data_IF_775530580159
#
_entry.id   IF_775530580159
#
_cell.length_a   1.000
_cell.length_b   1.000
_cell.length_c   1.000
_cell.angle_alpha   90.00
_cell.angle_beta   90.00
_cell.angle_gamma   90.00
#
_symmetry.space_group_name_H-M   'P 1'
#
loop_
_entity.id
_entity.type
_entity.pdbx_description
1 polymer ?
#
# COMPACT_ATOMS: atom_id res chain seq x y z
N UNK A 1 2.47 -17.22 -20.39
CA UNK A 1 2.95 -17.57 -20.37
C UNK A 1 4.46 -18.02 -20.91
N UNK A 2 4.77 -17.96 -22.19
CA UNK A 2 6.06 -18.51 -22.80
C UNK A 2 7.75 -18.57 -22.36
N UNK A 3 7.40 -17.16 -21.47
CA UNK A 3 8.69 -16.98 -20.94
C UNK A 3 8.61 -16.73 -19.39
N UNK A 4 7.64 -17.44 -18.76
CA UNK A 4 7.53 -17.48 -17.47
C UNK A 4 8.40 -18.29 -16.61
N UNK A 5 9.07 -19.73 -17.21
CA UNK A 5 10.42 -20.51 -16.54
C UNK A 5 11.30 -19.53 -16.47
N UNK A 6 11.71 -18.44 -17.90
CA UNK A 6 12.69 -17.82 -17.73
C UNK A 6 13.25 -17.04 -16.91
N UNK A 7 11.77 -16.25 -16.42
CA UNK A 7 11.51 -15.10 -15.70
C UNK A 7 11.37 -15.33 -13.79
N UNK A 8 11.51 -16.54 -13.58
CA UNK A 8 11.32 -17.43 -12.18
C UNK A 8 12.75 -18.06 -12.29
N UNK A 9 13.59 -18.97 -13.52
CA UNK A 9 14.71 -18.87 -13.13
C UNK A 9 15.52 -17.45 -12.75
N UNK A 10 15.24 -16.61 -13.50
CA UNK A 10 16.39 -15.11 -13.24
C UNK A 10 16.26 -14.80 -11.98
N UNK A 11 14.89 -14.74 -10.97
CA UNK A 11 14.73 -14.62 -9.98
C UNK A 11 15.07 -15.56 -8.98
N UNK A 12 15.55 -16.84 -9.67
CA UNK A 12 15.77 -17.64 -7.99
C UNK A 12 17.21 -17.58 -7.92
N UNK A 13 18.09 -17.46 -9.57
CA UNK A 13 19.51 -17.41 -9.38
C UNK A 13 19.96 -15.81 -9.02
N UNK A 14 19.00 -15.16 -8.92
CA UNK A 14 19.37 -14.26 -8.36
C UNK A 14 20.12 -12.65 -8.74
N UNK A 15 19.76 -13.30 -10.66
CA UNK A 15 20.21 -12.41 -11.83
C UNK A 15 19.16 -11.01 -11.43
N UNK A 16 17.69 -11.11 -11.08
CA UNK A 16 16.79 -9.74 -10.93
C UNK A 16 16.10 -9.90 -10.02
N UNK A 17 16.20 -9.13 -9.09
CA UNK A 17 15.69 -8.97 -7.73
C UNK A 17 13.81 -8.91 -8.28
N UNK A 18 13.77 -9.84 -7.04
CA UNK A 18 11.52 -9.74 -7.34
C UNK A 18 11.58 -8.17 -6.90
N UNK A 19 10.16 -7.69 -7.14
CA UNK A 19 9.69 -6.44 -6.82
C UNK A 19 7.92 -6.31 -7.00
N UNK A 20 7.12 -7.27 -7.40
CA UNK A 20 6.09 -7.74 -6.92
C UNK A 20 5.34 -7.70 -5.76
N UNK A 21 4.08 -6.70 -5.95
CA UNK A 21 3.84 -6.57 -4.69
C UNK A 21 1.74 -7.92 -4.67
N UNK A 22 1.67 -8.15 -3.64
CA UNK A 22 0.75 -9.04 -3.94
C UNK A 22 -0.82 -8.02 -3.62
N UNK A 23 -1.73 -8.39 -5.22
CA UNK A 23 -2.69 -7.44 -5.46
C UNK A 23 -4.17 -8.40 -4.67
N UNK A 24 -3.94 -9.21 -3.90
CA UNK A 24 -4.77 -9.63 -3.11
C UNK A 24 -4.52 -10.08 -1.52
N UNK A 25 -5.47 -10.33 -0.81
CA UNK A 25 -4.70 -10.72 0.71
C UNK A 25 -5.08 -12.67 0.59
N UNK A 26 -4.45 -13.12 1.42
CA UNK A 26 -4.63 -14.26 1.69
C UNK A 26 -4.48 -14.69 2.75
N UNK A 27 -5.60 -15.42 2.98
CA UNK A 27 -6.66 -15.92 4.45
C UNK A 27 -5.51 -17.05 5.18
N UNK A 28 -5.54 -16.79 6.16
CA UNK A 28 -4.70 -18.11 6.83
C UNK A 28 -5.43 -19.35 6.96
N UNK A 29 -6.80 -19.33 6.67
CA UNK A 29 -7.82 -20.60 7.15
C UNK A 29 -8.90 -20.37 6.33
N UNK A 30 -9.85 -21.32 5.67
CA UNK A 30 -11.48 -21.57 5.16
C UNK A 30 -12.27 -20.78 6.29
N UNK A 31 -11.80 -20.73 7.65
CA UNK A 31 -12.75 -20.78 8.70
C UNK A 31 -12.71 -18.68 8.51
N UNK A 32 -12.03 -18.30 8.02
CA UNK A 32 -12.06 -16.30 8.09
C UNK A 32 -12.67 -16.25 6.66
N UNK A 33 -13.71 -17.20 5.98
CA UNK A 33 -14.13 -17.05 4.64
C UNK A 33 -15.77 -16.84 5.36
N UNK A 34 -16.39 -15.54 4.98
CA UNK A 34 -17.79 -15.33 5.38
C UNK A 34 -18.66 -16.48 4.69
N UNK A 35 -19.64 -17.11 4.97
CA UNK A 35 -20.56 -17.88 4.44
C UNK A 35 -20.57 -17.26 2.87
N UNK A 36 -21.16 -18.46 2.18
CA UNK A 36 -21.32 -18.46 0.65
C UNK A 36 -22.19 -17.61 -0.23
N UNK A 37 -23.34 -17.30 0.68
CA UNK A 37 -24.07 -16.92 0.78
C UNK A 37 -24.51 -15.49 1.18
N UNK A 38 -23.33 -14.80 1.77
CA UNK A 38 -23.10 -13.57 1.86
C UNK A 38 -22.94 -12.48 1.32
N UNK A 39 -23.37 -12.06 0.64
CA UNK A 39 -22.75 -11.18 -0.30
C UNK A 39 -22.47 -9.62 0.33
N UNK A 40 -21.98 -9.13 1.43
CA UNK A 40 -21.95 -8.28 2.28
C UNK A 40 -20.31 -8.06 1.64
N UNK A 41 -19.55 -6.85 1.83
CA UNK A 41 -18.22 -7.22 1.91
C UNK A 41 -17.72 -7.25 3.42
N UNK A 42 -18.24 -7.27 4.41
CA UNK A 42 -17.85 -7.21 6.03
C UNK A 42 -16.52 -8.75 5.95
N UNK A 43 -15.93 -8.57 6.09
CA UNK A 43 -14.61 -9.74 6.51
C UNK A 43 -13.95 -10.20 5.23
N UNK A 44 -13.91 -9.31 4.35
CA UNK A 44 -13.79 -9.36 2.95
C UNK A 44 -12.65 -8.41 2.28
N UNK A 45 -11.46 -9.03 1.60
CA UNK A 45 -10.42 -7.86 0.70
C UNK A 45 -10.18 -7.45 1.86
N UNK A 46 -8.72 -7.03 1.93
CA UNK A 46 -7.98 -6.05 3.15
C UNK A 46 -8.63 -4.64 3.06
N UNK A 47 -9.63 -4.48 2.58
CA UNK A 47 -10.15 -3.14 2.99
C UNK A 47 -10.87 -3.80 4.35
N UNK A 48 -11.67 -4.72 4.55
CA UNK A 48 -12.99 -5.26 5.79
C UNK A 48 -12.26 -6.20 6.73
N UNK A 49 -11.41 -7.09 5.60
CA UNK A 49 -10.78 -7.67 6.86
C UNK A 49 -10.23 -7.42 8.32
N UNK A 50 -10.94 -7.88 9.49
CA UNK A 50 -10.51 -7.26 10.61
C UNK A 50 -9.41 -8.84 11.60
N UNK A 51 -9.09 -10.12 10.63
CA UNK A 51 -8.76 -10.82 11.25
C UNK A 51 -7.64 -10.59 10.51
N UNK A 52 -6.16 -11.32 11.12
CA UNK A 52 -5.06 -11.44 10.56
C UNK A 52 -4.98 -12.34 9.08
N UNK A 53 -4.18 -12.10 8.90
CA UNK A 53 -4.35 -12.78 6.67
C UNK A 53 -3.44 -13.60 7.46
N UNK A 54 -3.18 -14.68 6.46
CA UNK A 54 -1.57 -15.51 5.98
C UNK A 54 -0.44 -14.30 5.77
N UNK A 55 -1.10 -13.68 4.63
CA UNK A 55 -0.10 -12.51 3.59
C UNK A 55 -1.04 -11.41 3.14
N UNK A 56 -0.74 -10.08 3.68
CA UNK A 56 -1.86 -8.83 3.29
C UNK A 56 -1.28 -8.51 2.10
N UNK A 57 -2.77 -7.92 1.53
CA UNK A 57 -2.23 -6.92 0.41
C UNK A 57 -1.34 -6.16 0.62
N UNK A 58 -0.51 -5.85 -0.92
CA UNK A 58 0.62 -4.87 -0.54
C UNK A 58 1.92 -5.77 -0.27
N UNK A 59 1.78 -6.63 0.29
CA UNK A 59 3.07 -7.62 0.68
C UNK A 59 3.91 -8.17 -0.61
N UNK A 60 5.60 -8.15 -0.44
CA UNK A 60 6.16 -8.37 -1.54
C UNK A 60 7.80 -8.94 -0.70
N UNK A 61 7.85 -9.68 -1.67
CA UNK A 61 9.82 -9.99 -1.19
C UNK A 61 10.73 -9.03 -2.38
N UNK A 62 11.85 -9.03 -1.81
CA UNK A 62 12.95 -8.20 -2.69
C UNK A 62 14.20 -8.64 -2.05
N UNK A 63 15.08 -8.85 -2.61
CA UNK A 63 17.01 -9.53 -2.52
C UNK A 63 17.18 -8.15 -1.40
N UNK A 64 16.79 -6.56 -2.11
CA UNK A 64 17.47 -5.86 -1.20
C UNK A 64 16.25 -5.45 0.12
N UNK A 65 17.01 -3.98 0.45
CA UNK A 65 16.42 -3.21 1.63
C UNK A 65 15.89 -2.22 1.34
N UNK A 66 14.59 -1.71 0.75
CA UNK A 66 14.36 -0.16 0.34
C UNK A 66 13.64 0.25 1.52
N UNK A 67 14.08 1.04 2.45
CA UNK A 67 13.16 1.52 3.58
C UNK A 67 12.77 3.30 2.96
N UNK A 68 11.49 3.55 3.52
CA UNK A 68 10.89 5.06 3.05
C UNK A 68 11.64 5.88 4.51
N UNK A 69 12.40 6.74 3.58
CA UNK A 69 13.17 7.67 5.06
C UNK A 69 12.39 9.04 5.71
N UNK A 70 12.24 9.60 4.26
CA UNK A 70 10.97 10.52 4.45
C UNK A 70 9.82 10.60 3.75
N UNK A 71 8.91 11.19 4.47
CA UNK A 71 7.24 11.53 3.08
C UNK A 71 6.75 12.95 3.99
N UNK A 72 6.48 13.66 2.98
CA UNK A 72 6.17 15.36 3.02
C UNK A 72 5.49 15.26 1.98
N UNK A 73 4.66 16.60 2.08
CA UNK A 73 3.53 17.23 0.79
C UNK A 73 4.06 17.85 0.15
N UNK A 74 4.59 17.97 -0.96
CA UNK A 74 5.55 19.07 -1.82
C UNK A 74 4.39 20.48 -1.94
N UNK A 75 2.73 19.86 -1.90
CA UNK A 75 2.07 20.89 -1.16
C UNK A 75 0.77 20.48 -0.65
N UNK A 76 0.52 21.97 0.28
CA UNK A 76 -0.26 21.13 1.02
C UNK A 76 -1.59 20.96 0.30
N UNK A 77 -2.12 19.92 0.83
CA UNK A 77 -3.55 19.17 -0.30
C UNK A 77 -4.45 20.29 0.66
N UNK A 78 -5.87 20.29 -0.50
CA UNK A 78 -6.73 20.80 -0.24
C UNK A 78 -7.64 20.07 -0.67
N UNK A 79 -9.40 20.46 -0.68
CA UNK A 79 -10.20 19.79 -0.82
C UNK A 79 -10.36 19.96 -2.16
N UNK A 80 -10.86 19.51 -2.96
CA UNK A 80 -11.35 19.01 -4.31
C UNK A 80 -9.89 18.96 -5.33
N UNK A 81 -8.35 19.17 -4.38
CA UNK A 81 -7.46 18.94 -5.34
C UNK A 81 -6.63 17.56 -5.35
N UNK A 82 -5.65 17.40 -6.28
CA UNK A 82 -4.99 16.28 -5.97
C UNK A 82 -3.64 16.59 -5.95
N UNK A 83 -3.20 15.66 -4.36
CA UNK A 83 -2.12 15.97 -3.22
C UNK A 83 -0.81 15.61 -4.15
N UNK A 84 0.37 16.08 -3.88
CA UNK A 84 1.85 15.78 -4.44
C UNK A 84 2.17 15.09 -3.27
N UNK A 85 2.89 13.89 -2.67
CA UNK A 85 3.70 13.62 -1.99
C UNK A 85 5.29 13.69 -2.62
N UNK A 86 6.09 14.21 -1.77
CA UNK A 86 7.78 13.80 -2.06
C UNK A 86 7.70 12.71 -1.29
N UNK A 87 8.61 11.80 -1.49
CA UNK A 87 8.94 9.89 -0.79
C UNK A 87 10.30 10.26 -1.01
N UNK A 88 11.36 10.44 0.21
CA UNK A 88 13.19 9.90 -0.04
C UNK A 88 12.94 8.21 0.26
N UNK A 89 13.76 7.60 -0.59
CA UNK A 89 13.60 6.04 -0.36
C UNK A 89 14.95 5.75 -0.95
N UNK A 90 15.43 4.82 0.76
CA UNK A 90 17.15 3.99 0.40
C UNK A 90 17.08 2.78 0.33
N UNK A 91 18.04 2.76 -0.40
CA UNK A 91 18.23 0.51 -0.25
C UNK A 91 19.44 0.62 0.21
N UNK A 92 19.39 -0.39 1.98
CA UNK A 92 20.24 -0.37 2.73
C UNK A 92 21.15 -1.77 2.47
N UNK A 93 20.70 -2.43 1.46
CA UNK A 93 21.46 -3.52 1.28
C UNK A 93 22.34 -3.28 -0.21
N UNK A 94 23.54 -4.38 -0.42
CA UNK A 94 24.98 -4.00 -0.96
C UNK A 94 24.57 -4.31 -2.62
N UNK A 95 23.19 -4.99 -2.65
CA UNK A 95 22.83 -5.37 -3.74
C UNK A 95 21.62 -4.07 -4.52
N UNK A 96 21.87 -4.16 -6.12
CA UNK A 96 20.61 -3.25 -6.80
C UNK A 96 19.45 -3.81 -6.81
N UNK A 97 18.59 -3.36 -6.51
CA UNK A 97 16.89 -3.97 -6.66
C UNK A 97 15.70 -2.80 -7.10
N UNK A 98 14.85 -3.43 -7.14
CA UNK A 98 13.75 -3.32 -7.50
C UNK A 98 12.48 -2.86 -6.27
N UNK A 99 11.65 -2.16 -5.76
CA UNK A 99 10.58 -1.78 -5.35
C UNK A 99 9.50 -1.02 -5.57
N UNK A 100 8.45 -1.10 -4.66
CA UNK A 100 7.36 -0.44 -4.93
C UNK A 100 6.93 0.39 -3.67
N UNK A 101 7.03 1.82 -3.73
CA UNK A 101 6.29 2.76 -2.97
C UNK A 101 4.73 2.33 -3.10
N UNK A 102 4.37 2.10 -1.84
CA UNK A 102 2.60 2.27 -1.85
C UNK A 102 1.93 3.59 -0.95
N UNK A 103 0.88 4.16 -1.89
CA UNK A 103 0.44 5.06 -0.45
C UNK A 103 -1.34 4.18 -0.04
N UNK A 104 -1.45 4.44 1.14
CA UNK A 104 -2.81 4.05 1.98
C UNK A 104 -3.42 5.13 2.17
N UNK A 105 -4.33 5.10 2.41
CA UNK A 105 -5.51 6.39 3.02
C UNK A 105 -6.28 6.01 3.66
N UNK A 106 -6.77 6.06 5.15
CA UNK A 106 -7.94 6.13 6.16
C UNK A 106 -8.17 7.37 5.96
N UNK A 107 -9.52 7.78 5.73
CA UNK A 107 -10.50 8.71 5.87
C UNK A 107 -11.23 8.79 7.28
N UNK A 108 -10.64 9.56 8.41
CA UNK A 108 -11.06 9.30 9.43
C UNK A 108 -12.62 9.71 9.79
N UNK A 109 -13.28 9.23 10.45
CA UNK A 109 -14.34 9.87 11.06
C UNK A 109 -15.95 9.54 10.27
N UNK A 110 -15.93 9.09 8.91
CA UNK A 110 -16.53 8.43 8.12
C UNK A 110 -17.39 7.35 8.61
N UNK A 111 -18.63 7.52 8.40
CA UNK A 111 -19.78 6.39 8.42
C UNK A 111 -19.12 5.29 7.11
N UNK A 112 -18.62 5.69 5.79
CA UNK A 112 -18.69 4.99 5.26
C UNK A 112 -17.35 4.14 4.63
N UNK A 113 -16.22 4.99 5.19
CA UNK A 113 -14.90 4.67 5.07
C UNK A 113 -15.01 2.91 5.27
N UNK A 114 -13.72 1.97 4.57
CA UNK A 114 -13.50 1.02 4.70
C UNK A 114 -12.78 1.09 6.13
N UNK A 115 -12.91 -0.32 6.83
CA UNK A 115 -12.53 -0.32 8.29
C UNK A 115 -10.98 -0.21 8.23
N UNK A 116 -10.58 -0.74 7.10
CA UNK A 116 -8.43 -0.43 6.89
C UNK A 116 -8.43 0.63 5.70
N UNK A 117 -7.31 1.13 5.76
CA UNK A 117 -6.42 2.01 4.97
C UNK A 117 -6.45 1.34 3.70
N UNK A 118 -7.18 2.32 2.28
CA UNK A 118 -7.10 1.60 1.18
C UNK A 118 -5.67 2.05 0.67
N UNK A 119 -5.56 1.20 -0.61
CA UNK A 119 -4.47 1.95 -1.46
C UNK A 119 -5.08 3.15 -2.58
N UNK A 120 -4.28 3.67 -2.28
CA UNK A 120 -4.57 5.35 -2.85
C UNK A 120 -3.53 5.90 -4.05
N UNK A 121 -2.33 5.03 -4.07
CA UNK A 121 -1.16 5.78 -5.49
C UNK A 121 0.00 4.58 -4.77
N UNK A 122 0.54 4.50 -6.50
CA UNK A 122 2.39 3.58 -5.65
C UNK A 122 3.04 4.33 -6.66
N UNK A 123 4.34 3.85 -6.36
CA UNK A 123 5.11 4.48 -7.77
C UNK A 123 6.62 3.42 -7.65
N UNK A 124 6.60 3.13 -8.50
CA UNK A 124 8.15 1.79 -8.42
C UNK A 124 9.28 2.57 -8.54
N UNK A 125 9.95 1.97 -7.73
CA UNK A 125 11.52 2.54 -7.82
C UNK A 125 13.00 1.14 -7.93
N UNK A 126 13.62 1.95 -8.54
CA UNK A 126 15.25 1.14 -9.07
C UNK A 126 15.92 1.71 -8.21
N UNK A 127 16.89 0.84 -7.34
CA UNK A 127 17.91 1.45 -6.69
C UNK A 127 18.87 1.02 -7.36
N UNK A 128 19.99 1.09 -6.78
CA UNK A 128 21.40 0.79 -6.67
C UNK A 128 21.70 0.19 -5.20
N UNK A 129 22.98 -0.32 -4.92
CA UNK A 129 23.34 -0.35 -3.42
C UNK A 129 23.83 0.76 -2.75
N UNK A 130 23.29 0.74 -2.00
CA UNK A 130 23.06 1.85 -0.78
C UNK A 130 22.74 3.73 -1.30
N UNK A 131 22.09 3.15 -2.68
CA UNK A 131 21.09 4.21 -3.47
C UNK A 131 20.35 5.47 -2.22
N UNK A 132 19.94 6.42 -2.69
CA UNK A 132 18.74 6.96 -2.39
C UNK A 132 18.34 8.03 -3.14
N UNK A 133 16.89 7.79 -3.45
CA UNK A 133 16.18 8.46 -4.16
C UNK A 133 15.05 8.74 -3.70
N UNK A 134 14.82 10.49 -4.35
CA UNK A 134 13.46 10.78 -4.24
C UNK A 134 12.57 11.15 -5.17
N UNK A 135 11.35 10.45 -4.88
CA UNK A 135 9.77 10.04 -5.43
C UNK A 135 8.87 11.14 -6.02
N UNK A 136 8.20 11.68 -6.42
CA UNK A 136 6.52 12.24 -6.70
C UNK A 136 5.67 11.20 -7.38
N UNK A 137 4.80 11.06 -5.52
CA UNK A 137 3.73 10.36 -5.86
C UNK A 137 2.36 11.29 -5.61
N UNK A 138 1.27 11.33 -6.79
CA UNK A 138 0.36 11.47 -6.79
C UNK A 138 -1.04 11.07 -6.14
N UNK A 139 -1.29 11.45 -5.24
CA UNK A 139 -2.91 11.16 -4.60
C UNK A 139 -4.19 11.68 -5.44
N UNK A 140 -4.94 11.23 -5.86
CA UNK A 140 -6.27 11.70 -6.59
C UNK A 140 -6.83 12.33 -5.66
N UNK A 141 -7.67 13.38 -5.33
CA UNK A 141 -9.25 14.10 -5.05
C UNK A 141 -10.27 13.06 -4.72
N UNK A 142 -10.16 11.99 -5.56
CA UNK A 142 -11.13 10.87 -5.36
C UNK A 142 -10.85 9.48 -4.11
N UNK A 143 -9.51 10.17 -3.63
CA UNK A 143 -9.24 9.15 -2.48
C UNK A 143 -9.71 9.86 -1.29
N UNK A 144 -10.30 10.89 -1.23
CA UNK A 144 -10.38 11.11 0.07
C UNK A 144 -11.91 11.41 -0.27
N UNK A 145 -12.76 10.89 -1.22
CA UNK A 145 -14.09 10.57 -1.48
C UNK A 145 -14.68 9.03 -0.87
N UNK A 146 -15.56 9.03 -0.31
CA UNK A 146 -16.47 7.56 -0.06
C UNK A 146 -17.61 7.70 -0.63
N UNK A 147 -18.11 6.37 -1.29
CA UNK A 147 -19.58 6.67 -1.29
C UNK A 147 -20.71 6.40 -0.29
N UNK A 148 -21.78 6.55 -0.25
CA UNK A 148 -22.34 7.00 0.89
C UNK A 148 -23.47 5.71 -0.17
N UNK A 149 -24.64 5.80 0.97
CA UNK A 149 -26.22 4.11 0.67
C UNK A 149 -26.81 4.43 -0.52
N UNK A 150 -26.63 5.91 -1.01
CA UNK A 150 -27.76 6.32 -2.10
C UNK A 150 -26.50 6.09 -3.17
N UNK A 151 -25.02 6.03 -3.23
CA UNK A 151 -24.08 5.43 -4.33
C UNK A 151 -23.28 6.78 -4.79
N UNK A 152 -23.54 7.82 -3.94
CA UNK A 152 -22.97 9.03 -4.09
C UNK A 152 -21.25 9.09 -3.60
N UNK A 153 -20.57 9.90 -4.18
CA UNK A 153 -19.05 10.41 -3.73
C UNK A 153 -18.81 11.19 -3.11
N UNK A 154 -18.94 11.47 -1.78
CA UNK A 154 -18.96 12.50 -1.01
C UNK A 154 -17.61 12.55 -0.43
N UNK A 155 -17.54 13.83 0.19
CA UNK A 155 -16.70 13.81 1.26
C UNK A 155 -17.33 13.99 2.91
N UNK A 156 -16.83 13.01 3.88
CA UNK A 156 -17.68 12.75 4.80
C UNK A 156 -16.34 12.49 5.96
N UNK A 157 -15.35 12.88 5.89
CA UNK A 157 -14.19 13.04 7.00
C UNK A 157 -13.65 14.66 7.42
N UNK A 158 -13.52 14.31 8.42
CA UNK A 158 -12.82 15.97 8.97
C UNK A 158 -11.13 15.22 8.98
N UNK A 159 -10.78 14.61 8.52
CA UNK A 159 -9.31 14.21 8.35
C UNK A 159 -9.08 13.18 7.36
N UNK A 160 -8.01 13.07 7.19
CA UNK A 160 -7.56 11.52 6.36
C UNK A 160 -6.01 11.46 6.72
N UNK A 161 -5.37 10.03 6.97
CA UNK A 161 -4.16 9.79 7.44
C UNK A 161 -3.76 9.05 5.62
N UNK A 162 -2.49 9.58 5.38
CA UNK A 162 -1.86 8.72 4.40
C UNK A 162 -0.60 7.94 5.43
N UNK A 163 -0.80 6.74 4.80
CA UNK A 163 0.53 5.73 4.94
C UNK A 163 1.47 5.26 4.03
N UNK A 164 2.59 5.61 4.14
CA UNK A 164 3.66 5.50 2.92
C UNK A 164 4.52 4.72 3.19
N UNK A 165 4.89 3.45 2.72
CA UNK A 165 5.83 2.61 2.76
C UNK A 165 5.80 1.77 1.88
N UNK A 166 6.65 0.58 1.83
CA UNK A 166 6.94 -0.51 0.62
C UNK A 166 6.25 -1.62 1.38
N UNK A 167 5.59 -1.48 1.98
CA UNK A 167 4.16 -2.88 2.63
C UNK A 167 3.09 -2.06 3.10
N UNK A 168 2.21 -2.85 3.27
CA UNK A 168 0.77 -2.16 4.05
C UNK A 168 1.00 -1.76 5.13
N UNK A 169 0.05 -1.00 5.59
CA UNK A 169 -0.01 -0.12 6.96
C UNK A 169 -0.65 -1.49 8.35
N UNK A 170 -0.95 -2.11 7.92
CA UNK A 170 -1.51 -3.25 8.76
C UNK A 170 -0.35 -4.03 9.88
N UNK A 171 -0.77 -5.09 11.27
CA UNK A 171 0.09 -5.10 12.34
C UNK A 171 0.94 -6.42 11.19
N UNK A 172 0.02 -6.92 10.24
CA UNK A 172 1.09 -8.61 9.69
C UNK A 172 1.98 -7.92 8.99
N UNK A 173 1.88 -7.11 8.20
CA UNK A 173 2.77 -6.14 7.30
C UNK A 173 4.03 -6.09 7.84
N UNK A 174 3.81 -5.32 8.57
CA UNK A 174 5.06 -4.90 9.90
C UNK A 174 6.04 -6.16 10.43
N UNK A 175 5.37 -7.34 10.65
CA UNK A 175 5.92 -8.49 11.77
C UNK A 175 6.56 -9.25 10.82
N UNK A 176 5.95 -9.28 9.31
CA UNK A 176 6.25 -9.56 7.72
C UNK A 176 7.87 -8.90 7.62
N UNK A 177 8.15 -7.40 7.53
CA UNK A 177 8.53 -7.16 6.85
C UNK A 177 9.74 -6.02 7.78
N UNK A 178 9.53 -6.11 8.93
CA UNK A 178 10.26 -4.96 10.10
C UNK A 178 9.95 -3.95 9.44
N UNK A 179 9.21 -3.26 8.80
CA UNK A 179 9.15 -2.01 8.18
C UNK A 179 7.92 -1.18 8.54
N UNK A 180 7.92 -0.26 9.10
CA UNK A 180 6.93 0.96 9.55
C UNK A 180 6.49 1.89 8.35
N UNK A 181 4.99 1.92 8.10
CA UNK A 181 4.78 2.84 7.32
C UNK A 181 4.77 4.47 7.94
N UNK A 182 5.75 5.59 7.24
CA UNK A 182 5.28 7.15 7.27
C UNK A 182 3.98 7.36 7.29
N UNK A 183 3.75 8.42 8.51
CA UNK A 183 2.60 8.89 8.22
C UNK A 183 2.14 10.28 7.91
N UNK A 184 1.53 11.13 6.99
CA UNK A 184 0.86 12.13 6.67
C UNK A 184 -0.76 12.65 7.34
N UNK A 185 -0.84 13.58 8.11
CA UNK A 185 -2.40 13.94 8.23
C UNK A 185 -2.81 15.03 7.43
N UNK A 186 -3.74 14.71 7.03
CA UNK A 186 -4.72 15.95 6.01
C UNK A 186 -5.85 16.37 7.00
N UNK A 187 -5.83 17.89 7.61
CA UNK A 187 -7.06 17.98 8.26
C UNK A 187 -7.90 19.21 6.79
N UNK A 188 -8.93 18.74 7.09
CA UNK A 188 -10.11 19.40 5.77
C UNK A 188 -10.82 20.53 6.30
#
# INVERSE_FOLDING_TARGET
>A
GSQGGKALANILFGEVSPSGKLPITFYRTLDQLPDFTDYSMKGRTYRYLTEEPLYPFGYGLSYGDVQVEKAEFAKAPEKEQDAEICVTVKNYSEVATRDVVEVYIKNQDSKYAPVNPALCGFAKVSLGAGEEKELTITVSKEAYKVVNDEGEKIFDSSSSILFIGTNGPDKRSEALTGKVTKQLVINW
#
